data_IF_734300575341
#
_entry.id   IF_734300575341
#
_cell.length_a   1.000
_cell.length_b   1.000
_cell.length_c   1.000
_cell.angle_alpha   90.00
_cell.angle_beta   90.00
_cell.angle_gamma   90.00
#
_symmetry.space_group_name_H-M   'P 1'
#
loop_
_entity.id
_entity.type
_entity.pdbx_description
1 polymer ?
#
# COMPACT_ATOMS: atom_id res chain seq x y z
N UNK A 1 -12.11 -11.30 25.21
CA UNK A 1 -12.98 -12.09 24.08
C UNK A 1 -13.00 -11.21 23.16
N UNK A 2 -14.27 -10.53 23.89
CA UNK A 2 -15.18 -9.22 23.05
C UNK A 2 -14.17 -8.09 22.58
N UNK A 3 -13.31 -7.40 23.62
CA UNK A 3 -11.65 -6.20 23.44
C UNK A 3 -11.17 -7.02 22.69
N UNK A 4 -10.74 -8.04 22.48
CA UNK A 4 -9.46 -8.34 21.31
C UNK A 4 -10.33 -8.44 19.83
N UNK A 5 -11.92 -9.24 19.78
CA UNK A 5 -12.06 -8.89 18.63
C UNK A 5 -12.84 -7.75 18.18
N UNK A 6 -12.82 -6.93 19.14
CA UNK A 6 -13.19 -5.53 18.37
C UNK A 6 -11.67 -4.84 17.71
N UNK A 7 -11.06 -4.97 18.94
CA UNK A 7 -9.18 -4.48 18.49
C UNK A 7 -8.74 -5.08 17.05
N UNK A 8 -9.26 -5.88 16.55
CA UNK A 8 -8.98 -6.83 15.85
C UNK A 8 -9.49 -6.43 14.50
N UNK A 9 -10.87 -6.07 14.31
CA UNK A 9 -11.95 -5.30 13.79
C UNK A 9 -11.35 -4.08 13.15
N UNK A 10 -11.15 -3.35 14.26
CA UNK A 10 -10.57 -2.02 14.22
C UNK A 10 -9.10 -1.92 13.72
N UNK A 11 -8.44 -2.69 13.81
CA UNK A 11 -6.63 -2.61 13.11
C UNK A 11 -7.31 -3.26 12.01
N UNK A 12 -8.05 -4.32 11.29
CA UNK A 12 -8.41 -4.66 9.97
C UNK A 12 -8.44 -3.23 9.26
N UNK A 13 -9.43 -2.54 9.57
CA UNK A 13 -10.12 -1.56 8.83
C UNK A 13 -9.15 -0.34 8.76
N UNK A 14 -8.51 -0.06 9.90
CA UNK A 14 -7.50 0.75 10.10
C UNK A 14 -6.27 0.66 9.17
N UNK A 15 -5.79 -0.67 8.81
CA UNK A 15 -4.49 -1.19 7.90
C UNK A 15 -5.67 -0.76 6.02
N UNK A 16 -6.16 -1.49 6.06
CA UNK A 16 -7.22 -1.10 4.82
C UNK A 16 -7.36 0.30 4.05
N UNK A 17 -7.85 0.77 5.14
CA UNK A 17 -7.99 2.34 5.04
C UNK A 17 -6.67 3.24 4.49
N UNK A 18 -5.45 2.81 5.44
CA UNK A 18 -3.86 3.17 5.29
C UNK A 18 -3.51 2.60 3.98
N UNK A 19 -3.89 1.38 3.96
CA UNK A 19 -3.19 0.83 2.35
C UNK A 19 -4.09 1.49 0.99
N UNK A 20 -5.42 1.82 1.49
CA UNK A 20 -5.91 3.01 -0.13
C UNK A 20 -5.18 4.27 -0.04
N UNK A 21 -5.28 5.08 1.55
CA UNK A 21 -4.56 6.26 0.98
C UNK A 21 -3.12 6.15 0.52
N UNK A 22 -2.29 5.38 1.19
CA UNK A 22 -0.77 4.76 0.65
C UNK A 22 -1.27 4.15 -0.98
N UNK A 23 -2.18 3.51 -1.83
CA UNK A 23 -1.86 3.63 -3.15
C UNK A 23 -2.70 4.61 -3.73
N UNK A 24 -3.14 5.48 -3.18
CA UNK A 24 -3.57 6.62 -3.53
C UNK A 24 -3.11 7.97 -4.08
N UNK A 25 -2.52 8.30 -2.47
CA UNK A 25 -2.06 9.62 -2.51
C UNK A 25 -0.33 9.77 -2.69
N UNK A 26 -0.37 10.73 -3.72
CA UNK A 26 0.91 11.14 -4.20
C UNK A 26 2.20 11.63 -3.42
N UNK A 27 2.33 10.97 -2.58
CA UNK A 27 3.32 11.00 -1.30
C UNK A 27 4.80 10.28 -0.77
N UNK A 28 4.74 9.13 -1.85
CA UNK A 28 5.81 8.30 -1.94
C UNK A 28 7.46 9.32 -2.09
N UNK A 29 7.49 9.84 -2.68
CA UNK A 29 8.80 10.80 -2.93
C UNK A 29 8.12 12.54 -2.61
N UNK A 30 8.80 13.36 -2.10
CA UNK A 30 8.55 15.32 -2.15
C UNK A 30 10.08 15.27 -2.42
N UNK A 31 10.37 15.95 -3.12
CA UNK A 31 11.58 16.30 -4.32
C UNK A 31 11.36 18.10 -4.30
N UNK A 32 11.56 19.09 -3.24
CA UNK A 32 11.89 20.42 -3.49
C UNK A 32 10.74 21.65 -4.44
N UNK A 33 9.48 20.62 -5.50
CA UNK A 33 8.53 21.42 -6.33
C UNK A 33 8.03 20.04 -7.10
N UNK A 34 9.03 19.00 -7.02
CA UNK A 34 8.36 17.95 -7.51
C UNK A 34 7.79 16.69 -6.53
N UNK A 35 6.87 16.36 -6.93
CA UNK A 35 5.84 14.88 -6.09
C UNK A 35 5.90 13.82 -7.33
N UNK A 36 6.47 12.54 -6.97
CA UNK A 36 5.93 11.62 -7.26
C UNK A 36 5.35 10.68 -6.22
N UNK A 37 4.45 9.91 -7.66
CA UNK A 37 3.78 9.10 -6.95
C UNK A 37 3.86 7.56 -7.65
N UNK A 38 3.55 6.62 -7.41
CA UNK A 38 3.56 5.34 -7.73
C UNK A 38 2.78 5.37 -9.12
N UNK A 39 1.63 6.16 -9.38
CA UNK A 39 0.82 6.26 -10.97
C UNK A 39 1.44 7.12 -11.78
N UNK A 40 1.83 8.89 -11.19
CA UNK A 40 2.11 9.71 -11.83
C UNK A 40 3.13 10.83 -10.78
N UNK A 41 3.76 11.49 -11.64
CA UNK A 41 4.44 12.15 -11.31
C UNK A 41 3.99 13.99 -11.53
N UNK A 42 4.17 14.53 -10.90
CA UNK A 42 3.90 16.10 -10.76
C UNK A 42 4.80 17.03 -10.10
N UNK A 43 5.13 18.24 -11.10
CA UNK A 43 5.89 19.43 -11.19
C UNK A 43 5.37 20.22 -11.03
N UNK A 44 6.24 21.56 -10.23
CA UNK A 44 5.34 22.65 -10.12
C UNK A 44 6.60 23.32 -11.12
N UNK A 45 6.01 23.98 -12.51
CA UNK A 45 6.78 24.65 -13.53
C UNK A 45 6.84 26.16 -13.03
N UNK A 46 8.08 26.43 -12.54
CA UNK A 46 8.13 27.45 -12.04
C UNK A 46 8.35 29.12 -12.79
N UNK A 47 7.88 28.65 -14.19
CA UNK A 47 7.86 29.48 -15.37
C UNK A 47 6.34 29.94 -15.21
N UNK A 48 5.48 29.04 -15.27
CA UNK A 48 4.00 29.72 -15.21
C UNK A 48 3.42 28.89 -13.65
N UNK A 49 3.34 28.41 -13.00
CA UNK A 49 2.85 28.07 -11.62
C UNK A 49 2.14 27.55 -11.50
N UNK A 50 1.92 26.90 -12.81
CA UNK A 50 1.28 25.93 -13.18
C UNK A 50 2.02 24.35 -12.74
N UNK A 51 0.51 23.57 -11.89
CA UNK A 51 0.95 22.12 -11.39
C UNK A 51 0.20 21.28 -12.61
N UNK A 52 1.92 20.22 -13.12
CA UNK A 52 2.00 19.95 -14.14
C UNK A 52 2.04 17.88 -13.56
N UNK A 53 1.17 17.20 -13.97
CA UNK A 53 1.08 15.82 -13.60
C UNK A 53 1.24 15.30 -14.72
N UNK A 54 2.12 14.07 -14.95
CA UNK A 54 2.21 13.33 -16.37
C UNK A 54 2.50 11.85 -15.50
N UNK A 55 1.95 10.48 -16.29
CA UNK A 55 1.48 9.75 -15.68
C UNK A 55 3.32 8.88 -15.32
N UNK A 56 3.35 8.15 -14.88
CA UNK A 56 5.02 7.81 -14.40
C UNK A 56 4.98 6.75 -15.47
N UNK A 57 6.68 6.88 -15.54
CA UNK A 57 7.09 6.43 -16.60
C UNK A 57 7.28 4.86 -16.60
N UNK A 58 7.03 3.77 -17.75
CA UNK A 58 6.65 2.16 -17.07
C UNK A 58 8.05 1.65 -16.81
N UNK A 59 8.58 1.72 -15.93
CA UNK A 59 9.71 1.18 -15.25
C UNK A 59 9.03 -0.29 -14.59
N UNK A 60 9.86 -1.16 -14.87
CA UNK A 60 9.99 -2.37 -14.28
C UNK A 60 9.80 -2.90 -13.03
N UNK A 61 11.01 -1.78 -12.11
CA UNK A 61 10.93 -1.88 -10.70
C UNK A 61 9.92 -1.20 -10.23
N UNK A 62 9.02 -0.45 -10.96
CA UNK A 62 8.05 0.74 -10.11
C UNK A 62 6.59 -0.32 -10.73
N UNK A 63 6.65 -1.03 -11.50
CA UNK A 63 5.54 -2.33 -12.29
C UNK A 63 5.48 -3.17 -10.94
N UNK A 64 6.88 -3.37 -9.98
CA UNK A 64 6.55 -4.69 -9.34
C UNK A 64 6.00 -3.61 -7.81
N UNK A 65 6.19 -2.41 -7.55
CA UNK A 65 5.63 -1.77 -6.40
C UNK A 65 4.11 -1.65 -6.55
N UNK A 66 3.95 -1.21 -7.88
CA UNK A 66 2.54 -1.23 -8.02
C UNK A 66 1.69 -2.43 -7.53
N UNK A 67 2.19 -3.69 -8.16
CA UNK A 67 1.35 -5.27 -8.07
C UNK A 67 1.42 -5.63 -6.71
N UNK A 68 2.20 -5.82 -6.15
CA UNK A 68 2.78 -5.76 -4.45
C UNK A 68 1.51 -4.57 -4.02
N UNK A 69 1.39 -3.49 -4.17
CA UNK A 69 0.57 -2.57 -3.15
C UNK A 69 -0.82 -3.08 -3.62
N UNK A 70 -1.43 -3.22 -4.61
CA UNK A 70 -2.40 -3.79 -5.15
C UNK A 70 -2.48 -5.81 -4.35
N UNK A 71 -2.19 -6.16 -4.50
CA UNK A 71 -2.02 -7.37 -4.00
C UNK A 71 -2.48 -7.47 -2.42
N UNK A 72 -1.42 -6.58 -1.60
CA UNK A 72 -2.02 -6.44 -0.81
C UNK A 72 -2.94 -5.93 0.10
N UNK A 73 -3.55 -5.23 -0.84
CA UNK A 73 -5.18 -4.21 -0.66
C UNK A 73 -5.85 -5.41 -0.84
N UNK A 74 -5.71 -6.97 -1.99
CA UNK A 74 -6.63 -8.36 -1.96
C UNK A 74 -6.13 -8.79 -0.56
N UNK A 75 -5.26 -8.90 -0.24
CA UNK A 75 -5.18 -9.62 0.83
C UNK A 75 -6.07 -9.27 2.02
N UNK A 76 -5.69 -8.15 2.23
CA UNK A 76 -5.85 -7.02 3.46
C UNK A 76 -7.77 -7.04 3.23
N UNK A 77 -8.59 -7.10 2.46
CA UNK A 77 -9.80 -7.29 2.17
C UNK A 77 -10.59 -8.82 1.70
N UNK A 78 -9.80 -9.43 1.38
CA UNK A 78 -9.94 -11.28 2.03
C UNK A 78 -9.83 -11.71 3.48
N UNK A 79 -8.40 -11.21 4.15
CA UNK A 79 -8.61 -11.22 5.33
C UNK A 79 -10.06 -10.64 5.88
N UNK A 80 -10.38 -9.72 6.39
CA UNK A 80 -11.32 -9.02 6.80
C UNK A 80 -12.98 -9.68 6.01
N UNK A 81 -12.94 -9.90 5.24
CA UNK A 81 -14.13 -10.67 4.67
C UNK A 81 -14.21 -12.06 5.31
N UNK A 82 -12.94 -12.98 5.40
CA UNK A 82 -13.18 -14.27 6.01
C UNK A 82 -13.40 -14.17 7.87
N UNK A 83 -12.67 -12.71 8.08
CA UNK A 83 -12.92 -12.69 9.57
C UNK A 83 -14.80 -12.39 10.02
N UNK A 84 -15.42 -11.39 9.28
CA UNK A 84 -16.99 -11.61 8.59
C UNK A 84 -17.48 -13.09 8.53
N UNK A 85 -16.99 -13.78 7.96
CA UNK A 85 -17.57 -15.20 7.88
C UNK A 85 -17.09 -15.98 9.01
N UNK A 86 -15.93 -15.84 9.71
CA UNK A 86 -15.84 -16.42 10.93
C UNK A 86 -16.53 -16.27 12.21
N UNK A 87 -16.87 -14.61 12.34
CA UNK A 87 -17.76 -14.45 13.53
C UNK A 87 -19.29 -15.04 13.48
N UNK A 88 -20.19 -15.25 11.91
CA UNK A 88 -21.30 -16.07 12.32
C UNK A 88 -21.07 -17.49 12.39
N UNK A 89 -20.21 -18.24 11.63
CA UNK A 89 -20.16 -19.41 10.84
C UNK A 89 -19.19 -20.48 11.97
N UNK A 90 -18.35 -19.97 13.36
CA UNK A 90 -17.96 -20.88 14.06
C UNK A 90 -18.07 -20.49 15.47
N UNK A 91 -18.18 -22.03 16.15
CA UNK A 91 -18.02 -22.41 17.54
C UNK A 91 -16.92 -21.88 18.23
N UNK A 92 -16.50 -21.34 19.09
CA UNK A 92 -15.42 -20.83 20.02
C UNK A 92 -14.20 -22.00 19.62
N UNK A 93 -13.23 -20.89 19.05
CA UNK A 93 -11.63 -21.57 19.81
C UNK A 93 -10.46 -20.76 18.58
N UNK A 94 -10.69 -21.13 17.52
CA UNK A 94 -9.89 -20.89 15.98
C UNK A 94 -9.96 -19.62 15.08
N UNK A 95 -10.77 -18.82 15.61
CA UNK A 95 -11.24 -17.53 14.97
C UNK A 95 -10.29 -16.65 14.04
N UNK A 96 -9.39 -17.11 14.30
CA UNK A 96 -8.08 -15.96 13.88
C UNK A 96 -6.80 -15.88 13.19
N UNK A 97 -6.33 -17.80 13.31
CA UNK A 97 -5.40 -18.09 12.31
C UNK A 97 -5.24 -17.74 10.84
N UNK A 98 -6.65 -18.21 10.01
CA UNK A 98 -6.30 -18.02 8.83
C UNK A 98 -6.46 -16.57 7.88
N UNK A 99 -7.20 -15.39 9.08
CA UNK A 99 -7.29 -14.04 8.80
C UNK A 99 -5.89 -13.23 9.33
N UNK A 100 -5.15 -14.03 10.30
CA UNK A 100 -3.95 -13.46 10.30
C UNK A 100 -2.74 -13.47 9.54
N UNK A 101 -3.12 -14.96 9.15
CA UNK A 101 -1.74 -15.11 8.15
C UNK A 101 -2.07 -14.72 6.60
N UNK A 102 -3.31 -14.14 5.96
CA UNK A 102 -3.77 -13.25 5.02
C UNK A 102 -3.27 -11.72 5.37
N UNK A 103 -2.99 -11.43 6.95
CA UNK A 103 -3.23 -9.97 7.17
C UNK A 103 -1.50 -10.09 7.49
N UNK A 104 -0.66 -10.82 7.74
CA UNK A 104 0.77 -11.24 7.37
C UNK A 104 1.34 -10.62 6.43
N UNK A 105 0.81 -12.08 5.56
CA UNK A 105 0.89 -11.65 4.06
C UNK A 105 0.71 -10.17 3.12
N UNK A 106 -0.09 -9.67 3.24
CA UNK A 106 -0.55 -8.28 3.01
C UNK A 106 0.76 -7.15 3.86
N UNK A 107 0.57 -7.61 4.96
CA UNK A 107 2.39 -6.90 5.51
C UNK A 107 3.34 -7.05 5.08
N UNK A 108 4.03 -8.48 3.91
CA UNK A 108 4.78 -8.18 3.84
C UNK A 108 5.17 -7.93 2.75
N UNK A 109 3.94 -8.06 1.77
CA UNK A 109 3.59 -7.23 0.37
C UNK A 109 4.20 -5.78 0.80
N UNK A 110 3.35 -5.28 1.59
CA UNK A 110 4.00 -3.93 2.11
C UNK A 110 5.37 -3.02 2.13
N UNK A 111 5.91 -3.95 2.94
CA UNK A 111 7.29 -4.07 3.63
C UNK A 111 8.35 -4.31 2.19
N UNK A 112 7.49 -5.28 1.41
CA UNK A 112 8.47 -5.53 -0.22
C UNK A 112 8.58 -4.27 -0.90
N UNK A 113 6.93 -3.82 -1.15
CA UNK A 113 7.17 -2.44 -1.86
C UNK A 113 7.63 -0.73 -1.44
N UNK A 114 7.74 -0.93 0.13
CA UNK A 114 8.21 0.46 0.59
C UNK A 114 10.49 0.12 0.47
N UNK A 115 10.74 -1.29 0.75
CA UNK A 115 12.27 -1.67 0.63
C UNK A 115 12.36 -1.42 -0.98
N UNK A 116 11.81 -1.82 -1.78
CA UNK A 116 11.79 -1.70 -3.22
C UNK A 116 12.24 -0.16 -3.61
N UNK A 117 11.57 0.67 -3.50
CA UNK A 117 11.00 1.87 -3.30
C UNK A 117 12.34 2.69 -2.68
N UNK A 118 12.71 2.07 -1.56
CA UNK A 118 13.77 3.45 -0.65
C UNK A 118 15.04 2.72 -1.41
N UNK A 119 15.19 1.62 -1.82
CA UNK A 119 16.39 1.23 -2.69
C UNK A 119 16.68 1.53 -3.76
N UNK A 120 15.74 1.70 -4.20
CA UNK A 120 15.13 2.51 -5.95
C UNK A 120 16.26 3.61 -5.97
N UNK A 121 15.12 4.40 -4.68
CA UNK A 121 15.86 5.71 -4.55
C UNK A 121 17.66 6.51 -3.94
N UNK A 122 17.59 5.02 -3.01
CA UNK A 122 19.34 5.46 -2.74
C UNK A 122 20.06 5.10 -3.78
N UNK A 123 19.64 3.85 -4.87
CA UNK A 123 20.54 3.72 -6.23
C UNK A 123 20.52 4.58 -7.05
N UNK A 124 19.81 5.69 -6.94
CA UNK A 124 19.43 6.74 -8.02
C UNK A 124 18.62 6.35 -9.22
N UNK A 125 18.16 4.92 -8.90
CA UNK A 125 16.94 4.39 -10.35
C UNK A 125 16.40 5.53 -10.83
N UNK A 126 15.75 6.65 -10.43
CA UNK A 126 14.72 7.77 -10.77
C UNK A 126 15.52 8.70 -11.47
N UNK A 127 16.96 9.27 -11.54
CA UNK A 127 17.83 9.95 -11.73
C UNK A 127 18.66 9.50 -13.07
N UNK A 128 18.82 7.96 -13.17
CA UNK A 128 19.52 7.30 -13.97
C UNK A 128 18.43 6.38 -14.87
N UNK A 129 17.55 7.39 -15.35
CA UNK A 129 16.55 6.59 -16.21
C UNK A 129 16.78 7.49 -17.71
N UNK A 130 17.26 6.28 -18.78
CA UNK A 130 18.04 6.88 -20.16
C UNK A 130 16.85 8.08 -20.97
#
# INVERSE_FOLDING_TARGET
>A
MLLLLLGIIVLHVSVLVLLFVSTIVSQWLVVSGHASDLWQNCSILTSVGSFQCQPSSTNEWLQAVQATMILSIIFSVLSLFLFFCQLFTLTKGGRFYITGIFQILAGLCVMSAAAIYTVCLAMNCIVNQP
#
